data_IF_012916342227
#
_entry.id   IF_012916342227
#
_cell.length_a   1.000
_cell.length_b   1.000
_cell.length_c   1.000
_cell.angle_alpha   90.00
_cell.angle_beta   90.00
_cell.angle_gamma   90.00
#
_symmetry.space_group_name_H-M   'P 1'
#
loop_
_entity.id
_entity.type
_entity.pdbx_description
1 polymer ?
#
# COMPACT_ATOMS: atom_id res chain seq x y z
N UNK A 1 11.28 -5.20 -7.09
CA UNK A 1 10.81 -3.88 -6.03
C UNK A 1 9.16 -3.73 -5.20
N UNK A 2 8.43 -3.64 -4.09
CA UNK A 2 7.91 -3.29 -3.53
C UNK A 2 7.06 -2.37 -4.05
N UNK A 3 5.48 -2.02 -4.07
CA UNK A 3 4.87 -0.95 -4.57
C UNK A 3 3.98 -0.49 -3.52
N UNK A 4 4.38 0.82 -2.72
CA UNK A 4 3.21 1.38 -1.92
C UNK A 4 2.66 2.48 -2.36
N UNK A 5 0.70 1.79 -2.48
CA UNK A 5 -0.05 3.07 -2.94
C UNK A 5 -0.16 3.71 -1.78
N UNK A 6 -0.48 5.26 -1.48
CA UNK A 6 -0.89 5.95 -0.42
C UNK A 6 -1.10 7.34 -0.82
N UNK A 7 -0.60 7.82 0.56
CA UNK A 7 -0.45 9.21 0.89
C UNK A 7 0.42 9.61 1.72
N UNK A 8 1.30 10.90 2.26
CA UNK A 8 2.21 11.58 2.59
C UNK A 8 1.28 11.51 4.42
N UNK A 9 0.39 12.60 3.47
CA UNK A 9 -0.95 12.89 4.65
C UNK A 9 -1.33 11.69 5.70
N UNK A 10 -0.96 10.46 5.61
CA UNK A 10 -1.57 9.11 6.18
C UNK A 10 -0.55 8.93 6.78
N UNK A 11 -0.76 8.86 8.25
CA UNK A 11 0.43 8.79 9.37
C UNK A 11 0.21 7.30 9.29
N UNK A 12 -0.27 6.04 8.70
CA UNK A 12 0.29 4.49 8.73
C UNK A 12 1.16 4.30 7.30
N UNK A 13 0.89 5.53 6.02
CA UNK A 13 1.77 5.09 5.28
C UNK A 13 2.84 5.61 5.49
N UNK A 14 3.17 6.94 5.98
CA UNK A 14 4.40 7.04 7.00
C UNK A 14 5.24 6.66 7.71
N UNK A 15 4.36 5.45 8.51
CA UNK A 15 5.19 4.86 9.35
C UNK A 15 5.46 3.73 8.52
N UNK A 16 4.90 3.00 7.47
CA UNK A 16 5.26 2.20 6.58
C UNK A 16 6.36 2.68 6.22
N UNK A 17 6.59 3.59 5.50
CA UNK A 17 7.73 4.14 4.62
C UNK A 17 9.15 3.71 5.39
N UNK A 18 9.09 4.51 6.74
CA UNK A 18 10.11 4.36 7.70
C UNK A 18 10.72 3.28 8.09
N UNK A 19 9.39 2.25 8.23
CA UNK A 19 10.06 0.90 8.60
C UNK A 19 10.79 0.44 7.64
N UNK A 20 10.21 0.10 6.21
CA UNK A 20 10.75 -0.14 5.27
C UNK A 20 12.17 0.49 5.18
N UNK A 21 12.30 1.48 4.73
CA UNK A 21 13.45 2.20 4.61
C UNK A 21 14.72 1.68 6.23
N UNK A 22 13.99 1.66 7.52
CA UNK A 22 15.35 1.54 8.39
C UNK A 22 15.02 -0.15 8.04
N UNK A 23 14.61 -0.65 7.69
CA UNK A 23 14.93 -2.47 7.27
C UNK A 23 15.61 -2.15 5.83
N UNK A 24 16.07 -1.41 5.32
CA UNK A 24 16.87 -1.56 4.17
C UNK A 24 16.07 -2.31 2.53
N UNK A 25 14.47 -2.22 2.97
CA UNK A 25 13.80 -2.42 1.72
C UNK A 25 13.44 -1.73 0.59
N UNK A 26 13.97 -2.00 -0.68
CA UNK A 26 13.60 -1.34 -1.06
C UNK A 26 12.23 -1.20 -1.88
N UNK A 27 11.43 -0.06 -2.63
CA UNK A 27 9.55 0.41 -2.63
C UNK A 27 9.90 1.53 -3.73
N UNK A 28 8.86 1.64 -4.17
CA UNK A 28 8.51 2.50 -5.22
C UNK A 28 7.32 2.91 -4.71
N UNK A 29 7.26 4.31 -4.03
CA UNK A 29 6.18 5.26 -3.12
C UNK A 29 5.48 5.64 -4.06
N UNK A 30 4.12 5.06 -5.00
CA UNK A 30 3.09 6.12 -5.60
C UNK A 30 1.99 6.72 -5.02
N UNK A 31 2.39 7.87 -4.37
CA UNK A 31 2.10 8.81 -3.90
C UNK A 31 0.47 9.66 -4.67
N UNK A 32 -0.55 9.72 -4.15
CA UNK A 32 -1.90 9.96 -4.76
C UNK A 32 -1.82 11.26 -5.31
N UNK A 33 -1.18 12.00 -4.28
CA UNK A 33 -1.20 13.62 -4.27
C UNK A 33 0.02 13.78 -6.01
N UNK A 34 0.88 12.73 -6.05
CA UNK A 34 1.74 13.11 -7.24
C UNK A 34 1.28 12.82 -8.41
N UNK A 35 0.36 11.68 -8.34
CA UNK A 35 -0.32 11.71 -9.85
C UNK A 35 -1.58 10.92 -9.80
N UNK A 36 -2.24 11.36 -10.34
CA UNK A 36 -3.64 10.65 -10.52
C UNK A 36 -4.37 9.15 -11.00
N UNK A 37 -2.76 9.12 -12.03
CA UNK A 37 -3.25 7.81 -12.31
C UNK A 37 -2.25 6.70 -11.20
N UNK A 38 -1.69 6.96 -9.73
CA UNK A 38 -1.68 6.29 -8.82
C UNK A 38 -2.69 6.05 -8.23
N UNK A 39 -3.63 6.75 -8.00
CA UNK A 39 -4.87 6.43 -7.90
C UNK A 39 -6.54 5.45 -8.00
N UNK A 40 -5.93 5.93 -9.48
CA UNK A 40 -6.48 4.56 -10.77
C UNK A 40 -6.10 3.67 -10.43
N UNK A 41 -4.99 3.66 -10.29
CA UNK A 41 -4.06 2.19 -10.08
C UNK A 41 -5.05 1.38 -8.67
N UNK A 42 -4.69 2.17 -7.94
CA UNK A 42 -5.06 1.84 -6.48
C UNK A 42 -6.43 1.05 -6.57
N UNK A 43 -7.46 2.30 -7.38
CA UNK A 43 -8.91 2.07 -7.19
C UNK A 43 -9.51 0.44 -7.88
N UNK A 44 -8.63 0.68 -8.90
CA UNK A 44 -8.39 -0.92 -10.24
C UNK A 44 -8.26 -1.98 -8.57
N UNK A 45 -7.20 -1.92 -8.18
CA UNK A 45 -6.79 -3.09 -6.56
C UNK A 45 -7.80 -3.05 -6.11
N UNK A 46 -8.65 -2.05 -5.22
CA UNK A 46 -9.69 -1.82 -4.29
C UNK A 46 -10.83 -2.71 -4.97
N UNK A 47 -11.00 -2.41 -6.35
CA UNK A 47 -12.18 -2.84 -6.45
C UNK A 47 -12.45 -4.49 -6.77
N UNK A 48 -11.30 -4.78 -7.23
CA UNK A 48 -11.05 -6.43 -7.65
C UNK A 48 -10.43 -7.26 -6.84
N UNK A 49 -9.99 -6.85 -5.65
CA UNK A 49 -9.45 -7.57 -4.65
C UNK A 49 -10.14 -7.97 -3.64
N UNK A 50 -10.84 -9.45 -3.24
CA UNK A 50 -11.63 -9.68 -2.12
C UNK A 50 -10.93 -8.67 -0.65
N UNK A 51 -9.48 -8.93 -0.40
CA UNK A 51 -8.89 -8.34 0.36
C UNK A 51 -9.44 -7.38 1.04
N UNK A 52 -10.25 -6.32 0.17
CA UNK A 52 -10.60 -5.34 0.80
C UNK A 52 -11.97 -5.32 1.27
N UNK A 53 -12.01 -6.33 1.14
CA UNK A 53 -13.91 -6.27 1.51
C UNK A 53 -14.18 -5.61 2.76
N UNK A 54 -13.48 -6.06 3.96
CA UNK A 54 -13.87 -5.62 5.32
C UNK A 54 -13.03 -4.09 5.31
N UNK A 55 -12.21 -3.41 4.55
CA UNK A 55 -11.90 -2.36 4.52
C UNK A 55 -13.36 -1.73 3.84
N UNK A 56 -13.81 -2.16 2.70
CA UNK A 56 -14.96 -1.29 2.34
C UNK A 56 -16.02 -1.29 3.34
N UNK A 57 -16.19 -1.95 4.18
CA UNK A 57 -17.79 -2.64 5.11
C UNK A 57 -16.86 -1.66 6.44
N UNK A 58 -15.75 -1.26 6.48
CA UNK A 58 -15.33 -0.41 7.55
C UNK A 58 -15.42 1.01 7.34
N UNK A 59 -15.60 1.45 5.71
CA UNK A 59 -15.27 2.39 5.53
C UNK A 59 -13.80 3.15 5.39
N UNK A 60 -12.99 2.16 5.32
CA UNK A 60 -11.93 2.93 5.59
C UNK A 60 -11.49 3.07 3.91
N UNK A 61 -9.85 3.92 3.35
CA UNK A 61 -9.21 3.14 2.07
C UNK A 61 -8.51 1.93 2.07
N UNK A 62 -7.79 1.69 2.83
CA UNK A 62 -6.85 0.60 2.76
C UNK A 62 -5.41 1.39 2.44
N UNK A 63 -5.62 1.69 2.48
CA UNK A 63 -3.54 2.28 2.10
C UNK A 63 -2.88 2.20 3.87
N UNK A 64 -1.81 2.03 3.78
CA UNK A 64 -0.39 1.94 2.52
C UNK A 64 -1.28 0.16 2.20
N UNK A 65 -1.19 0.70 0.61
CA UNK A 65 -1.28 -0.57 0.48
C UNK A 65 -0.01 -1.12 -0.61
N UNK A 66 0.30 -2.68 -0.17
CA UNK A 66 1.91 -2.54 -0.64
C UNK A 66 1.35 -3.83 -1.46
N UNK A 67 1.85 -3.45 -2.94
CA UNK A 67 2.10 -4.48 -4.19
C UNK A 67 3.15 -5.37 -3.90
N UNK A 68 3.54 -6.80 -3.77
CA UNK A 68 4.86 -7.37 -4.16
C UNK A 68 4.86 -7.59 -5.86
N UNK A 69 6.26 -7.90 -6.23
CA UNK A 69 6.46 -8.52 -7.43
C UNK A 69 5.58 -9.43 -8.26
N UNK A 70 4.95 -10.20 -7.34
CA UNK A 70 4.15 -11.14 -8.06
C UNK A 70 2.77 -10.61 -8.41
N UNK A 71 2.77 -9.70 -7.65
CA UNK A 71 1.36 -9.11 -8.23
C UNK A 71 0.52 -9.02 -6.59
N UNK A 72 1.06 -9.97 -5.73
CA UNK A 72 0.37 -10.13 -4.76
C UNK A 72 0.28 -8.94 -3.63
N UNK A 73 -1.11 -8.64 -2.73
CA UNK A 73 -1.45 -7.56 -2.24
C UNK A 73 -1.20 -7.80 -0.24
N UNK A 74 -0.76 -6.96 -0.07
CA UNK A 74 -0.42 -6.95 2.14
C UNK A 74 -0.96 -5.60 1.88
N UNK A 75 -2.36 -5.90 2.65
CA UNK A 75 -2.94 -4.80 3.11
C UNK A 75 -2.42 -3.96 5.14
N UNK A 76 -1.58 -5.20 5.76
CA UNK A 76 -1.08 -5.13 6.60
C UNK A 76 0.76 -5.11 6.17
N UNK A 77 1.33 -4.17 6.42
CA UNK A 77 2.71 -3.71 5.61
C UNK A 77 3.64 -4.29 6.72
N UNK A 78 2.88 -4.80 7.96
CA UNK A 78 4.07 -5.08 8.89
C UNK A 78 3.97 -6.45 8.24
N UNK A 79 3.36 -7.33 7.86
CA UNK A 79 3.66 -8.57 7.17
C UNK A 79 4.40 -8.60 6.26
N UNK A 80 4.68 -7.46 5.33
CA UNK A 80 5.86 -7.41 4.43
C UNK A 80 7.38 -7.42 5.41
N UNK A 81 7.60 -6.74 6.46
CA UNK A 81 8.82 -6.58 7.15
C UNK A 81 9.07 -8.53 7.93
N UNK A 82 8.12 -9.06 8.04
CA UNK A 82 8.36 -10.23 9.15
C UNK A 82 8.64 -11.47 7.79
N UNK A 83 8.54 -11.10 6.30
CA UNK A 83 8.45 -11.98 5.07
C UNK A 83 9.92 -11.86 4.22
N UNK A 84 10.65 -10.67 4.60
CA UNK A 84 11.45 -10.36 3.53
C UNK A 84 12.77 -10.55 4.95
#
# INVERSE_FOLDING_TARGET
MLKIYGMRICPDCVACLEALDQAGIAYEFLDFAQATQHLKDFLKLRQDSPLFDPVRAAGNIGIPCVQREDGSIALDWQDVLETN
#
